data_IF_102511940538
#
_entry.id   IF_102511940538
#
_cell.length_a   1.000
_cell.length_b   1.000
_cell.length_c   1.000
_cell.angle_alpha   90.00
_cell.angle_beta   90.00
_cell.angle_gamma   90.00
#
_symmetry.space_group_name_H-M   'P 1'
#
loop_
_entity.id
_entity.type
_entity.pdbx_description
1 polymer ?
#
# COMPACT_ATOMS: atom_id res chain seq x y z
N UNK A 1 -24.56 15.07 -19.41
CA UNK A 1 -23.81 14.22 -19.50
C UNK A 1 -23.59 13.80 -17.77
N UNK A 2 -23.95 12.14 -17.62
CA UNK A 2 -23.89 11.94 -16.44
C UNK A 2 -22.47 11.65 -15.92
N UNK A 3 -22.09 12.37 -14.99
CA UNK A 3 -20.77 11.67 -14.35
C UNK A 3 -19.96 10.78 -13.94
N UNK A 4 -18.80 10.26 -14.77
CA UNK A 4 -18.41 9.20 -14.20
C UNK A 4 -18.17 8.81 -12.76
N UNK A 5 -18.33 7.77 -11.89
CA UNK A 5 -17.97 7.84 -10.94
C UNK A 5 -16.72 6.90 -10.72
N UNK A 6 -16.06 7.44 -9.27
CA UNK A 6 -14.20 7.19 -9.60
C UNK A 6 -14.76 5.69 -9.20
N UNK A 7 -15.66 4.82 -8.74
CA UNK A 7 -15.50 3.71 -8.61
C UNK A 7 -15.74 2.62 -9.86
N UNK A 8 -16.11 3.80 -10.86
CA UNK A 8 -16.09 2.67 -12.14
C UNK A 8 -14.37 2.60 -12.53
N UNK A 9 -13.30 2.93 -12.26
CA UNK A 9 -12.25 3.05 -12.19
C UNK A 9 -11.39 2.29 -11.13
N UNK A 10 -11.70 2.21 -9.72
CA UNK A 10 -10.93 2.18 -8.74
C UNK A 10 -12.22 0.97 -8.24
N UNK A 11 -11.57 0.31 -7.25
CA UNK A 11 -11.87 -0.65 -5.89
C UNK A 11 -11.40 0.51 -4.95
N UNK A 12 -12.76 1.48 -4.45
CA UNK A 12 -12.07 1.99 -3.20
C UNK A 12 -11.97 1.26 -2.24
N UNK A 13 -10.70 1.61 -1.42
CA UNK A 13 -10.37 0.97 -0.61
C UNK A 13 -9.99 1.74 1.36
N UNK A 14 -9.75 1.12 1.73
CA UNK A 14 -8.52 1.24 2.78
C UNK A 14 -8.21 0.45 3.76
N UNK A 15 -6.85 0.98 4.94
CA UNK A 15 -6.06 0.29 5.09
C UNK A 15 -7.05 -0.23 6.67
N UNK A 16 -7.18 -1.24 6.88
CA UNK A 16 -8.28 -1.55 8.49
C UNK A 16 -7.07 -0.86 10.25
N UNK A 17 -5.92 -1.35 9.99
CA UNK A 17 -5.05 -1.30 10.52
C UNK A 17 -4.50 0.44 10.96
N UNK A 18 -4.67 0.91 9.75
CA UNK A 18 -4.28 2.66 9.65
C UNK A 18 -5.40 3.21 10.17
N UNK A 19 -6.93 2.86 9.56
CA UNK A 19 -8.29 4.03 9.96
C UNK A 19 -8.37 3.34 11.39
N UNK A 20 -8.64 2.81 11.88
CA UNK A 20 -8.85 2.82 13.24
C UNK A 20 -8.05 1.53 13.88
N UNK A 21 -6.62 2.78 14.09
CA UNK A 21 -6.13 2.26 15.33
C UNK A 21 -6.58 2.18 16.68
N UNK A 22 -6.14 0.92 17.41
CA UNK A 22 -6.08 0.80 18.76
C UNK A 22 -7.64 0.01 19.04
N UNK A 23 -8.21 -0.41 17.89
CA UNK A 23 -9.57 -1.26 18.24
C UNK A 23 -9.27 -2.60 17.83
N UNK A 24 -10.15 -3.60 18.13
CA UNK A 24 -10.38 -5.00 17.42
C UNK A 24 -10.39 -4.89 16.28
N UNK A 25 -9.31 -6.00 15.27
CA UNK A 25 -9.41 -5.84 13.67
C UNK A 25 -10.81 -6.38 13.39
N UNK A 26 -11.26 -7.38 14.07
CA UNK A 26 -12.87 -7.69 13.99
C UNK A 26 -13.65 -6.39 14.30
N UNK A 27 -14.13 -5.41 15.35
CA UNK A 27 -14.56 -3.64 14.91
C UNK A 27 -14.32 -3.36 13.62
N UNK A 28 -12.84 -2.78 13.78
CA UNK A 28 -12.28 -2.56 12.16
C UNK A 28 -13.07 -2.62 11.49
N UNK A 29 -12.73 -4.03 10.89
CA UNK A 29 -13.16 -4.71 9.38
C UNK A 29 -14.99 -4.36 9.80
N UNK A 30 -15.67 -4.43 10.58
CA UNK A 30 -17.00 -4.25 10.63
C UNK A 30 -17.31 -2.88 10.56
N UNK A 31 -16.70 -2.01 11.03
CA UNK A 31 -16.99 -0.89 10.80
C UNK A 31 -17.00 -0.49 9.06
N UNK A 32 -15.66 -1.04 8.14
CA UNK A 32 -15.26 -0.79 6.63
C UNK A 32 -16.53 -1.57 5.95
N UNK A 33 -16.69 -2.52 6.21
CA UNK A 33 -17.60 -3.45 5.81
C UNK A 33 -19.23 -3.04 5.56
N UNK A 34 -19.36 -2.07 6.71
CA UNK A 34 -20.82 -1.84 6.80
C UNK A 34 -21.02 0.13 6.11
N UNK A 35 -19.92 0.00 5.46
CA UNK A 35 -19.91 1.45 4.77
C UNK A 35 -20.03 1.33 3.09
N UNK A 36 -21.08 1.57 2.74
CA UNK A 36 -21.05 0.94 1.48
C UNK A 36 -20.14 2.14 0.36
N UNK A 37 -19.12 2.77 0.83
CA UNK A 37 -18.19 3.43 -0.27
C UNK A 37 -16.93 2.68 -0.50
N UNK A 38 -17.08 1.81 0.41
CA UNK A 38 -15.96 0.93 0.34
C UNK A 38 -16.53 -0.59 -0.70
N UNK A 39 -15.20 -0.61 -1.92
CA UNK A 39 -15.59 -1.90 -2.64
C UNK A 39 -14.28 -2.91 -2.07
N UNK A 40 -13.01 -2.17 -1.34
CA UNK A 40 -12.15 -3.26 -0.52
C UNK A 40 -11.74 -2.89 0.70
N UNK A 41 -10.79 -3.73 1.37
CA UNK A 41 -10.00 -3.85 2.71
C UNK A 41 -9.20 -3.95 2.57
N UNK A 42 -7.71 -3.80 3.33
CA UNK A 42 -6.69 -4.00 3.50
C UNK A 42 -6.33 -4.50 4.67
N UNK A 43 -5.90 -6.03 5.17
CA UNK A 43 -6.19 -6.59 6.42
C UNK A 43 -4.71 -6.88 6.43
N UNK A 44 -4.30 -6.15 7.79
CA UNK A 44 -2.59 -6.46 8.58
C UNK A 44 -3.00 -7.88 9.13
N UNK A 45 -1.69 -8.63 9.69
CA UNK A 45 -2.15 -10.22 10.37
C UNK A 45 -2.72 -9.70 11.85
N UNK A 46 -3.98 -10.99 11.91
CA UNK A 46 -4.81 -10.67 12.65
C UNK A 46 -4.39 -11.34 13.72
N UNK A 47 -4.45 -10.96 15.26
CA UNK A 47 -5.21 -12.00 16.07
C UNK A 47 -5.35 -13.25 16.08
N UNK A 48 -4.94 -14.44 16.62
CA UNK A 48 -5.21 -15.79 16.45
C UNK A 48 -7.00 -15.51 17.07
N UNK A 49 -7.24 -14.77 18.38
CA UNK A 49 -8.39 -15.13 18.94
C UNK A 49 -10.03 -14.27 17.91
N UNK A 50 -9.10 -13.13 17.20
CA UNK A 50 -10.17 -12.47 16.22
C UNK A 50 -10.02 -13.29 14.82
N UNK A 51 -9.39 -14.11 14.44
CA UNK A 51 -9.13 -14.49 12.86
C UNK A 51 -10.81 -14.92 12.59
N UNK A 52 -11.54 -16.26 13.03
CA UNK A 52 -12.71 -16.09 12.63
C UNK A 52 -13.71 -15.63 12.48
N UNK A 53 -13.82 -14.27 12.96
CA UNK A 53 -14.55 -13.26 13.14
C UNK A 53 -14.43 -12.61 12.08
N UNK A 54 -13.02 -12.32 12.10
CA UNK A 54 -12.54 -11.13 10.86
C UNK A 54 -12.93 -12.10 9.43
N UNK A 55 -12.38 -13.42 9.09
CA UNK A 55 -13.00 -14.25 8.41
C UNK A 55 -14.74 -14.11 8.26
N UNK A 56 -15.39 -14.49 8.74
CA UNK A 56 -17.29 -14.40 8.66
C UNK A 56 -17.20 -13.13 8.07
N UNK A 57 -16.80 -12.06 8.74
CA UNK A 57 -17.45 -10.51 8.40
C UNK A 57 -16.27 -10.23 6.91
N UNK A 58 -15.46 -10.85 6.56
CA UNK A 58 -15.08 -10.35 4.99
C UNK A 58 -15.68 -11.09 4.23
N UNK A 59 -16.19 -12.75 4.22
CA UNK A 59 -17.34 -13.45 3.69
C UNK A 59 -18.29 -12.95 3.62
N UNK A 60 -18.93 -12.51 4.50
CA UNK A 60 -20.67 -11.87 4.22
C UNK A 60 -20.24 -10.17 3.39
N UNK A 61 -18.57 -9.70 3.63
CA UNK A 61 -19.21 -7.87 3.22
C UNK A 61 -19.12 -8.24 1.47
N UNK A 62 -18.69 -8.96 0.68
CA UNK A 62 -18.32 -8.87 -0.88
C UNK A 62 -17.63 -8.20 -0.72
N UNK A 63 -16.76 -7.57 0.12
CA UNK A 63 -15.40 -6.38 -0.14
C UNK A 63 -14.02 -7.56 -1.25
N UNK A 64 -13.39 -7.09 -1.71
CA UNK A 64 -12.24 -7.14 -2.29
C UNK A 64 -10.81 -6.96 -1.23
N UNK A 65 -10.62 -8.14 -0.97
CA UNK A 65 -9.67 -8.06 0.29
C UNK A 65 -7.87 -8.47 -0.32
N UNK A 66 -7.21 -7.21 0.44
CA UNK A 66 -6.01 -7.30 0.12
C UNK A 66 -5.22 -7.43 1.66
N UNK A 67 -3.86 -8.01 1.45
CA UNK A 67 -3.01 -7.98 2.79
C UNK A 67 -1.64 -7.73 2.74
N UNK A 68 -1.86 -6.67 3.90
CA UNK A 68 -0.64 -5.76 4.29
C UNK A 68 0.39 -6.63 5.31
N UNK A 69 1.72 -7.22 5.28
CA UNK A 69 2.26 -7.48 5.91
C UNK A 69 3.76 -6.44 6.57
N UNK A 70 3.13 -5.02 5.86
CA UNK A 70 4.25 -3.43 6.47
C UNK A 70 4.44 -3.47 7.83
N UNK A 71 3.63 -3.27 8.46
CA UNK A 71 3.38 -3.49 9.98
C UNK A 71 3.85 -4.41 10.85
N UNK A 72 3.53 -5.59 10.63
CA UNK A 72 4.41 -6.55 11.19
C UNK A 72 5.90 -6.75 10.79
N UNK A 73 6.21 -6.53 9.62
CA UNK A 73 7.46 -6.53 9.13
C UNK A 73 8.53 -5.32 9.90
N UNK A 74 7.96 -4.00 9.87
CA UNK A 74 8.61 -3.06 10.50
C UNK A 74 8.81 -3.23 11.73
N UNK A 75 7.70 -3.99 12.32
CA UNK A 75 8.06 -4.10 14.10
C UNK A 75 8.77 -4.91 14.52
N UNK A 76 9.10 -6.17 13.82
CA UNK A 76 9.63 -7.31 13.84
C UNK A 76 11.20 -6.97 12.90
N UNK A 77 11.64 -6.15 12.21
CA UNK A 77 12.67 -5.52 11.45
C UNK A 77 13.02 -7.05 10.51
N UNK A 78 11.96 -7.55 10.40
CA UNK A 78 12.15 -8.96 8.59
C UNK A 78 13.12 -7.53 7.46
N UNK A 79 14.32 -8.62 6.87
CA UNK A 79 14.69 -7.79 6.07
C UNK A 79 14.98 -8.49 4.67
N UNK A 80 14.03 -8.80 4.07
CA UNK A 80 14.13 -9.50 2.47
C UNK A 80 15.46 -9.23 1.64
N UNK A 81 15.99 -8.24 2.06
CA UNK A 81 17.31 -8.24 1.05
C UNK A 81 18.48 -7.85 2.12
N UNK A 82 18.29 -8.91 3.28
CA UNK A 82 19.05 -8.91 4.04
C UNK A 82 20.27 -9.77 2.82
N UNK A 83 22.13 -9.27 3.14
CA UNK A 83 23.42 -10.08 2.87
C UNK A 83 23.25 -11.17 3.65
N UNK A 84 23.00 -11.33 4.81
CA UNK A 84 23.11 -12.43 5.92
C UNK A 84 21.91 -12.98 5.49
N UNK A 85 22.26 -14.52 4.74
CA UNK A 85 21.49 -15.35 4.44
C UNK A 85 20.08 -16.21 5.10
N UNK A 86 20.82 -15.89 6.48
CA UNK A 86 19.84 -16.57 7.87
C UNK A 86 19.03 -15.73 7.89
N UNK A 87 19.36 -14.55 7.81
CA UNK A 87 18.05 -13.44 7.95
C UNK A 87 17.38 -13.33 6.89
N UNK A 88 17.69 -13.13 6.02
CA UNK A 88 16.73 -13.36 4.45
C UNK A 88 16.04 -14.23 4.21
N UNK A 89 16.40 -15.82 4.54
CA UNK A 89 15.95 -16.71 4.78
C UNK A 89 14.62 -17.13 5.84
N UNK A 90 14.96 -16.43 6.97
CA UNK A 90 13.82 -15.79 7.98
C UNK A 90 13.05 -14.86 7.67
N UNK A 91 13.30 -13.62 7.32
CA UNK A 91 12.64 -13.17 6.28
C UNK A 91 11.45 -13.59 5.80
N UNK A 92 11.90 -13.89 4.62
CA UNK A 92 11.06 -15.18 3.63
C UNK A 92 10.21 -16.13 4.49
N UNK A 93 10.32 -16.59 5.27
CA UNK A 93 9.58 -17.47 5.92
C UNK A 93 8.56 -16.69 6.59
N UNK A 94 8.76 -15.86 7.12
CA UNK A 94 7.65 -14.68 7.96
C UNK A 94 6.69 -14.58 6.49
N UNK A 95 7.19 -13.87 6.07
CA UNK A 95 6.28 -13.23 4.80
C UNK A 95 5.69 -14.60 4.12
N UNK A 96 6.16 -15.30 3.71
CA UNK A 96 5.28 -16.47 3.52
C UNK A 96 4.40 -17.14 4.34
N UNK A 97 4.45 -17.21 5.59
CA UNK A 97 2.98 -17.21 6.75
C UNK A 97 2.31 -16.03 6.10
N UNK A 98 2.34 -14.79 6.34
CA UNK A 98 1.63 -13.86 5.89
C UNK A 98 0.60 -14.27 4.68
N UNK A 99 1.20 -14.78 3.48
CA UNK A 99 0.92 -15.22 2.30
C UNK A 99 -0.20 -16.40 3.23
N UNK A 100 0.26 -17.38 4.04
CA UNK A 100 -0.78 -17.93 4.21
C UNK A 100 -1.60 -17.72 4.81
N UNK A 101 -1.84 -16.76 5.75
CA UNK A 101 -3.38 -16.08 6.50
C UNK A 101 -3.63 -15.10 5.40
N UNK A 102 -3.25 -14.40 4.91
CA UNK A 102 -3.73 -14.18 3.53
C UNK A 102 -4.74 -14.66 2.72
N UNK A 103 -4.07 -15.80 2.14
CA UNK A 103 -4.68 -17.27 1.66
C UNK A 103 -5.92 -17.42 2.13
N UNK A 104 -5.83 -17.82 3.21
CA UNK A 104 -7.23 -18.08 4.17
C UNK A 104 -8.09 -17.14 4.75
N UNK A 105 -7.64 -15.64 4.80
CA UNK A 105 -8.50 -14.79 4.87
C UNK A 105 -9.79 -14.32 3.35
N UNK A 106 -9.21 -14.76 2.52
CA UNK A 106 -9.79 -14.87 0.93
C UNK A 106 -8.84 -13.60 0.40
N UNK A 107 -7.96 -13.17 0.28
CA UNK A 107 -7.34 -12.21 0.26
C UNK A 107 -6.39 -12.83 -1.29
N UNK A 108 -6.58 -11.70 -2.58
CA UNK A 108 -6.12 -11.68 -3.69
C UNK A 108 -4.63 -11.52 -3.75
N UNK A 109 -4.27 -10.61 -2.88
CA UNK A 109 -2.66 -10.12 -2.45
C UNK A 109 -2.45 -10.00 -1.79
N UNK A 110 -0.71 -10.22 -1.37
CA UNK A 110 0.37 -10.42 -0.15
C UNK A 110 0.94 -8.74 -0.22
N UNK A 111 1.21 -8.37 0.32
CA UNK A 111 2.00 -6.69 0.19
C UNK A 111 3.11 -6.93 1.51
N UNK A 112 4.24 -6.62 0.93
CA UNK A 112 5.11 -6.17 2.01
C UNK A 112 6.34 -4.79 1.31
N UNK A 113 7.18 -4.58 2.49
CA UNK A 113 8.98 -3.70 2.31
C UNK A 113 9.51 -4.27 1.95
N UNK A 114 10.59 -3.58 0.73
CA UNK A 114 11.91 -3.89 1.39
C UNK A 114 12.39 -3.83 2.33
N UNK A 115 13.96 -4.26 2.68
CA UNK A 115 14.38 -4.04 3.88
C UNK A 115 15.29 -2.45 3.59
N UNK A 116 16.09 -2.31 5.24
CA UNK A 116 17.56 -1.57 4.86
C UNK A 116 18.36 -2.24 3.90
N UNK A 117 19.18 -1.00 3.76
CA UNK A 117 20.49 -1.61 2.80
C UNK A 117 21.71 -0.94 3.22
N UNK A 118 23.07 -1.11 3.11
CA UNK A 118 24.17 -0.52 3.18
C UNK A 118 24.38 0.05 1.64
N UNK A 119 24.60 1.20 1.92
CA UNK A 119 25.68 2.54 0.91
C UNK A 119 26.73 1.90 0.63
N UNK A 120 26.84 1.77 -1.12
CA UNK A 120 27.71 0.97 -1.69
C UNK A 120 27.48 -0.37 -2.18
N UNK A 121 26.38 -0.73 -1.36
CA UNK A 121 26.11 -2.38 -1.46
C UNK A 121 24.66 -2.78 -2.29
N UNK A 122 24.33 -1.53 -3.05
CA UNK A 122 22.85 -1.64 -3.12
C UNK A 122 22.30 -2.74 -4.40
N UNK A 123 23.76 -2.98 -5.42
CA UNK A 123 23.20 -4.45 -6.82
C UNK A 123 23.07 -5.44 -5.63
N UNK A 124 23.95 -6.14 -4.53
CA UNK A 124 23.95 -6.79 -3.77
C UNK A 124 22.71 -7.06 -3.02
N UNK A 125 22.43 -5.97 -2.30
CA UNK A 125 20.91 -6.17 -1.57
C UNK A 125 19.98 -6.24 -2.68
N UNK A 126 19.60 -5.79 -4.25
CA UNK A 126 18.82 -5.99 -5.20
C UNK A 126 18.72 -7.53 -5.44
N UNK A 127 19.63 -7.52 -5.78
CA UNK A 127 19.67 -9.24 -6.16
C UNK A 127 18.93 -10.22 -5.15
N UNK A 128 19.40 -9.77 -3.65
CA UNK A 128 18.70 -10.61 -2.37
C UNK A 128 17.56 -10.08 -2.61
N UNK A 129 16.65 -9.09 -2.88
CA UNK A 129 15.32 -8.99 -2.68
C UNK A 129 14.97 -9.70 -3.99
N UNK A 130 15.19 -9.75 -4.85
CA UNK A 130 14.88 -10.19 -6.17
C UNK A 130 14.94 -11.76 -5.82
N UNK A 131 15.62 -12.04 -5.35
CA UNK A 131 15.50 -13.87 -5.07
C UNK A 131 14.26 -14.27 -4.01
N UNK A 132 14.12 -13.09 -3.04
CA UNK A 132 12.79 -13.35 -1.86
C UNK A 132 11.91 -13.42 -2.72
N UNK A 133 11.90 -12.46 -3.57
CA UNK A 133 10.36 -11.69 -3.98
C UNK A 133 9.98 -12.99 -5.29
N UNK A 134 10.72 -13.70 -5.71
CA UNK A 134 10.57 -14.33 -6.81
C UNK A 134 10.22 -15.91 -6.01
N UNK A 135 10.58 -15.89 -4.94
CA UNK A 135 10.20 -16.87 -3.87
C UNK A 135 8.80 -16.73 -3.63
N UNK A 136 8.57 -15.79 -2.83
CA UNK A 136 7.20 -15.18 -2.44
C UNK A 136 6.53 -15.66 -3.43
N UNK A 137 6.33 -15.05 -4.78
CA UNK A 137 5.60 -14.94 -6.21
C UNK A 137 5.23 -16.65 -6.59
N UNK A 138 6.46 -17.46 -6.50
CA UNK A 138 6.17 -18.68 -6.38
C UNK A 138 5.24 -19.56 -5.70
N UNK A 139 5.28 -18.85 -4.28
CA UNK A 139 5.11 -20.21 -3.09
C UNK A 139 3.19 -18.73 -3.18
N UNK A 140 2.76 -17.91 -3.65
CA UNK A 140 1.21 -17.35 -3.63
C UNK A 140 1.06 -17.53 -4.32
N UNK A 141 1.37 -18.02 -5.55
CA UNK A 141 0.75 -18.71 -7.25
C UNK A 141 0.15 -19.90 -7.16
N UNK A 142 0.21 -20.98 -5.71
CA UNK A 142 -0.16 -22.01 -5.46
C UNK A 142 -1.22 -21.65 -4.70
N UNK A 143 -1.68 -20.32 -4.41
CA UNK A 143 -2.82 -19.91 -3.95
C UNK A 143 -3.52 -19.17 -4.85
N UNK A 144 -3.19 -19.17 -5.77
CA UNK A 144 -3.90 -17.96 -6.96
C UNK A 144 -3.54 -16.65 -6.02
N UNK A 145 -2.77 -16.07 -5.73
CA UNK A 145 -2.77 -14.88 -5.16
C UNK A 145 -1.29 -14.12 -6.17
N UNK A 146 -1.15 -12.75 -5.79
CA UNK A 146 0.27 -11.75 -6.13
C UNK A 146 0.47 -11.47 -5.20
N UNK A 147 1.94 -11.19 -5.69
CA UNK A 147 2.66 -10.46 -4.56
C UNK A 147 2.91 -8.96 -4.87
N UNK A 148 2.71 -8.26 -4.05
CA UNK A 148 3.33 -6.62 -4.26
C UNK A 148 4.20 -5.98 -2.97
N UNK A 149 5.12 -4.92 -3.86
CA UNK A 149 5.87 -4.98 -3.09
C UNK A 149 5.66 -2.64 -3.22
N UNK A 150 5.49 -2.12 -2.01
CA UNK A 150 5.31 -0.96 -2.05
C UNK A 150 6.66 0.15 -1.96
N UNK A 151 6.44 1.05 -2.64
CA UNK A 151 7.29 1.81 -3.10
C UNK A 151 7.68 2.80 -1.98
N UNK A 152 8.25 3.14 -0.82
CA UNK A 152 8.74 4.10 0.19
C UNK A 152 9.93 4.51 -0.09
N UNK A 153 10.24 5.60 1.51
CA UNK A 153 11.26 6.76 0.96
C UNK A 153 12.80 5.63 1.72
N UNK A 154 13.49 6.39 1.00
CA UNK A 154 15.12 5.67 1.08
C UNK A 154 15.92 6.65 1.70
N UNK A 155 15.75 8.12 2.75
CA UNK A 155 16.79 8.86 2.98
C UNK A 155 15.80 9.44 4.51
N UNK A 156 14.42 9.48 4.21
CA UNK A 156 13.91 10.13 5.42
C UNK A 156 13.17 9.89 6.55
N UNK A 157 12.78 8.68 6.53
CA UNK A 157 12.37 7.83 7.13
C UNK A 157 12.33 6.54 7.81
N UNK A 158 11.91 5.48 6.93
CA UNK A 158 11.84 4.32 7.07
C UNK A 158 13.24 3.82 6.40
N UNK A 159 14.06 4.36 5.37
CA UNK A 159 15.03 4.23 4.95
C UNK A 159 15.42 2.67 4.56
N UNK A 160 14.00 2.50 3.30
CA UNK A 160 14.32 0.93 2.80
C UNK A 160 15.08 0.80 1.23
N UNK A 161 15.72 0.03 0.72
CA UNK A 161 16.27 -0.32 -0.34
C UNK A 161 15.34 -0.11 -1.52
N UNK A 162 14.04 -0.15 -1.72
CA UNK A 162 13.22 0.71 -2.99
C UNK A 162 12.11 1.83 -2.31
N UNK A 163 13.12 3.03 -3.16
CA UNK A 163 12.51 4.01 -3.11
C UNK A 163 12.47 5.14 -4.24
N UNK A 164 13.41 5.15 -4.74
CA UNK A 164 13.22 5.51 -6.24
C UNK A 164 12.55 4.84 -7.24
N UNK A 165 11.46 6.06 -7.84
CA UNK A 165 10.70 5.31 -9.01
C UNK A 165 11.81 4.03 -9.93
N UNK A 166 13.16 4.95 -10.76
CA UNK A 166 13.78 3.89 -11.44
C UNK A 166 14.40 2.55 -10.52
N UNK A 167 14.47 3.00 -9.65
CA UNK A 167 15.18 1.60 -8.84
C UNK A 167 14.28 0.31 -8.63
N UNK A 168 12.46 1.41 -8.28
CA UNK A 168 11.42 0.30 -8.22
C UNK A 168 11.52 -0.77 -9.60
N UNK A 169 11.28 0.34 -10.79
CA UNK A 169 11.28 0.40 -12.09
C UNK A 169 12.39 -1.57 -12.27
N UNK A 170 13.27 -1.10 -11.98
CA UNK A 170 14.53 -2.21 -11.97
C UNK A 170 14.06 -3.72 -11.86
N UNK A 171 13.49 -3.30 -10.46
CA UNK A 171 13.40 -4.44 -9.56
C UNK A 171 12.76 -5.18 -9.63
N UNK A 172 11.23 -4.61 -10.38
CA UNK A 172 10.31 -5.14 -10.96
C UNK A 172 10.15 -6.01 -12.04
N UNK A 173 11.21 -5.05 -13.14
CA UNK A 173 11.39 -5.75 -14.44
C UNK A 173 12.31 -7.36 -14.23
N UNK A 174 13.12 -7.19 -13.04
CA UNK A 174 13.67 -8.22 -12.99
C UNK A 174 12.77 -8.89 -12.28
N UNK A 175 11.80 -9.12 -11.18
CA UNK A 175 10.84 -9.81 -10.93
C UNK A 175 10.40 -10.38 -11.61
N UNK A 176 9.92 -9.31 -12.35
CA UNK A 176 8.34 -9.99 -13.22
C UNK A 176 8.99 -10.62 -14.98
N UNK A 177 10.58 -11.12 -15.04
CA UNK A 177 10.68 -11.80 -15.68
C UNK A 177 10.47 -13.26 -15.85
N UNK A 178 10.48 -13.77 -14.70
CA UNK A 178 10.08 -14.89 -14.15
C UNK A 178 8.56 -14.75 -13.27
N UNK A 179 7.95 -14.25 -12.71
CA UNK A 179 7.08 -13.79 -11.56
C UNK A 179 6.20 -12.81 -12.23
N UNK A 180 4.99 -13.42 -13.08
CA UNK A 180 3.60 -12.40 -13.37
C UNK A 180 2.77 -11.80 -13.06
N UNK A 181 2.82 -12.55 -11.67
CA UNK A 181 1.98 -12.36 -10.43
C UNK A 181 2.67 -11.36 -9.39
N UNK A 182 2.99 -10.43 -9.83
CA UNK A 182 4.10 -9.81 -9.07
C UNK A 182 3.56 -8.23 -9.45
N UNK A 183 3.52 -7.05 -8.89
CA UNK A 183 3.24 -5.77 -8.59
C UNK A 183 3.94 -4.68 -8.07
N UNK A 184 3.69 -3.95 -8.01
CA UNK A 184 3.81 -2.44 -7.42
C UNK A 184 2.72 -2.11 -6.44
N UNK A 185 2.96 -1.17 -5.15
CA UNK A 185 1.94 -0.27 -4.86
C UNK A 185 2.86 1.20 -4.79
N UNK A 186 1.95 2.04 -5.43
CA UNK A 186 2.61 3.71 -5.27
C UNK A 186 1.85 3.92 -4.22
N UNK A 187 2.21 4.76 -3.50
CA UNK A 187 1.76 5.62 -2.15
C UNK A 187 1.84 6.95 -2.60
N UNK A 188 1.03 8.20 -2.59
CA UNK A 188 1.10 9.73 -3.14
C UNK A 188 1.57 9.86 -1.99
N UNK A 189 1.59 9.47 -1.38
CA UNK A 189 2.07 10.24 0.76
C UNK A 189 3.79 10.07 0.38
N UNK A 190 4.39 8.93 -0.27
CA UNK A 190 5.62 8.51 -0.64
C UNK A 190 6.51 9.11 -1.20
N UNK A 191 5.83 9.68 -2.76
CA UNK A 191 6.20 10.70 -3.46
C UNK A 191 6.89 11.62 -3.08
N UNK A 192 6.60 13.18 -1.98
CA UNK A 192 7.36 14.00 -1.58
C UNK A 192 8.77 13.10 -0.81
N UNK A 193 8.24 11.87 -0.26
CA UNK A 193 9.25 11.76 0.61
C UNK A 193 10.92 10.98 -0.27
N UNK A 194 10.57 10.59 -1.89
CA UNK A 194 11.43 10.24 -2.53
C UNK A 194 12.23 11.42 -3.53
N UNK A 195 11.62 12.72 -3.14
CA UNK A 195 12.10 13.66 -3.76
C UNK A 195 11.74 13.76 -5.45
N UNK A 196 10.87 12.89 -5.63
CA UNK A 196 10.69 12.39 -7.61
C UNK A 196 8.97 14.05 -7.41
N UNK A 197 8.93 13.91 -8.61
CA UNK A 197 7.24 14.60 -9.20
C UNK A 197 6.46 13.09 -9.56
N UNK A 198 5.25 13.50 -9.31
CA UNK A 198 3.94 12.57 -9.41
C UNK A 198 4.16 12.20 -10.96
N UNK A 199 4.18 12.76 -11.70
CA UNK A 199 4.56 12.66 -13.54
C UNK A 199 5.31 11.44 -13.56
N UNK A 200 6.50 11.84 -12.57
CA UNK A 200 7.57 11.23 -13.04
C UNK A 200 7.41 9.73 -12.54
N UNK A 201 6.97 9.71 -11.59
CA UNK A 201 6.76 8.42 -10.49
C UNK A 201 5.89 7.46 -11.49
N UNK A 202 4.66 7.91 -11.75
CA UNK A 202 3.68 7.11 -12.39
C UNK A 202 3.87 6.60 -13.80
N UNK A 203 4.76 7.73 -14.94
CA UNK A 203 5.25 7.43 -16.16
C UNK A 203 6.14 5.83 -16.19
N UNK A 204 7.23 6.19 -15.23
CA UNK A 204 8.12 5.10 -15.19
C UNK A 204 7.67 3.86 -14.60
N UNK A 205 6.64 3.70 -13.77
CA UNK A 205 5.95 2.39 -12.76
C UNK A 205 4.52 2.01 -13.28
N UNK A 206 4.05 2.89 -14.28
CA UNK A 206 2.69 2.37 -15.19
C UNK A 206 2.82 0.87 -15.06
N UNK A 207 3.65 0.46 -15.89
CA UNK A 207 3.74 -0.85 -16.29
C UNK A 207 3.17 -2.13 -15.06
N UNK A 208 3.98 -1.61 -13.96
CA UNK A 208 4.23 -2.28 -12.82
C UNK A 208 3.17 -1.77 -11.54
N UNK A 209 2.41 -0.95 -11.74
CA UNK A 209 1.62 -0.32 -10.91
C UNK A 209 0.29 -1.47 -10.75
N UNK A 210 -0.05 -2.27 -9.51
CA UNK A 210 -1.21 -3.22 -9.58
C UNK A 210 -2.06 -2.55 -8.04
N UNK A 211 -1.38 -1.66 -7.17
CA UNK A 211 -2.33 -1.09 -6.28
C UNK A 211 -2.05 0.30 -6.35
N UNK A 212 -3.09 1.20 -6.04
CA UNK A 212 -2.59 2.52 -5.57
C UNK A 212 -3.05 3.07 -3.80
N UNK A 213 -2.04 3.45 -3.18
CA UNK A 213 -2.55 4.29 -2.11
C UNK A 213 -2.47 5.90 -2.39
N UNK A 214 -3.46 6.53 -1.34
CA UNK A 214 -3.53 8.16 -1.13
C UNK A 214 -3.79 7.94 0.40
N UNK A 215 -2.65 8.79 0.35
CA UNK A 215 -2.15 9.74 1.84
C UNK A 215 -1.64 10.93 1.54
N UNK A 216 -1.26 11.26 2.93
CA UNK A 216 -0.43 12.50 3.27
C UNK A 216 0.89 12.58 4.07
N UNK A 217 1.79 13.43 3.62
CA UNK A 217 3.11 13.35 4.22
C UNK A 217 3.49 14.56 5.23
N UNK A 218 4.15 15.14 5.81
CA UNK A 218 4.73 16.62 6.20
C UNK A 218 6.21 16.52 6.07
N UNK A 219 6.92 17.19 5.42
CA UNK A 219 8.14 17.10 5.49
C UNK A 219 9.16 18.00 6.31
N UNK A 220 8.39 18.93 7.09
CA UNK A 220 8.72 19.30 8.01
C UNK A 220 9.35 18.77 9.23
N UNK A 221 11.08 18.68 9.22
CA UNK A 221 11.28 17.81 10.28
C UNK A 221 11.22 18.28 12.21
N UNK A 222 10.51 19.28 11.76
CA UNK A 222 10.13 19.84 13.47
C UNK A 222 8.37 19.92 13.82
N UNK A 223 7.71 19.15 12.73
CA UNK A 223 6.62 18.79 12.73
C UNK A 223 6.35 17.21 13.15
N UNK A 224 5.55 17.19 14.41
CA UNK A 224 5.27 15.56 15.07
C UNK A 224 4.14 14.97 14.03
N UNK A 225 3.89 14.86 12.12
CA UNK A 225 3.91 14.41 11.68
C UNK A 225 4.81 14.10 10.71
N UNK A 226 6.28 14.32 10.79
CA UNK A 226 7.25 14.19 10.14
C UNK A 226 7.41 13.05 8.97
N UNK A 227 8.05 12.94 8.01
CA UNK A 227 7.54 11.67 7.52
C UNK A 227 6.93 10.73 7.45
N UNK A 228 7.03 9.18 7.54
CA UNK A 228 5.89 8.14 7.08
C UNK A 228 4.53 8.28 8.26
N UNK A 229 4.02 9.58 8.12
CA UNK A 229 2.86 9.44 9.70
C UNK A 229 1.58 9.39 9.45
N UNK A 230 1.39 9.48 8.05
CA UNK A 230 0.13 9.48 7.13
C UNK A 230 -0.93 10.13 8.18
N UNK A 231 -0.79 11.67 8.09
CA UNK A 231 -1.56 12.56 8.75
C UNK A 231 -3.04 12.99 7.65
N UNK A 232 -3.93 13.27 7.80
CA UNK A 232 -5.03 13.74 7.48
C UNK A 232 -5.12 14.92 6.09
N UNK A 233 -5.52 14.46 4.86
CA UNK A 233 -6.18 15.30 4.20
C UNK A 233 -6.01 16.79 4.82
N UNK A 234 -5.56 18.00 4.36
CA UNK A 234 -6.06 19.39 5.15
C UNK A 234 -4.79 19.53 6.59
N UNK A 235 -4.11 18.50 6.83
CA UNK A 235 -3.48 18.82 8.04
C UNK A 235 -2.62 20.20 7.66
N UNK A 236 -1.93 20.69 8.64
CA UNK A 236 -1.47 21.90 8.59
C UNK A 236 0.85 21.40 8.10
N UNK A 237 0.87 21.72 7.31
CA UNK A 237 2.02 21.26 6.51
C UNK A 237 1.68 19.99 5.73
N UNK A 238 0.79 19.33 5.69
CA UNK A 238 0.60 18.67 4.44
C UNK A 238 0.93 19.05 3.60
N UNK A 239 1.69 17.68 2.73
CA UNK A 239 2.15 17.96 1.45
C UNK A 239 0.68 17.32 0.12
N UNK A 240 -0.47 17.11 0.48
CA UNK A 240 -1.33 16.21 -0.31
C UNK A 240 -2.64 16.63 0.37
N UNK A 241 -3.79 17.75 -0.80
CA UNK A 241 -5.02 17.78 -0.31
C UNK A 241 -5.45 17.39 -1.34
N UNK A 242 -6.76 18.05 -1.44
CA UNK A 242 -7.72 17.89 -2.89
C UNK A 242 -7.08 18.37 -4.22
N UNK A 243 -6.22 19.30 -4.21
CA UNK A 243 -5.44 19.72 -5.36
C UNK A 243 -4.34 18.30 -5.83
N UNK A 244 -3.52 18.02 -5.25
CA UNK A 244 -2.66 17.15 -5.16
C UNK A 244 -3.13 15.96 -5.71
N UNK A 245 -4.21 15.65 -4.96
CA UNK A 245 -4.85 14.10 -5.20
C UNK A 245 -5.39 14.36 -6.16
N UNK A 246 -5.92 15.05 -6.71
CA UNK A 246 -6.33 15.58 -8.09
C UNK A 246 -5.46 15.45 -9.34
N UNK A 247 -4.37 16.05 -8.89
CA UNK A 247 -3.15 15.77 -9.87
C UNK A 247 -2.62 14.54 -10.23
N UNK A 248 -2.85 13.89 -9.34
CA UNK A 248 -2.06 12.57 -8.97
C UNK A 248 -3.26 11.58 -10.02
N UNK A 249 -4.50 11.52 -9.07
CA UNK A 249 -5.59 11.20 -10.43
C UNK A 249 -5.53 11.15 -12.04
N UNK A 250 -5.22 12.60 -12.01
CA UNK A 250 -4.79 13.16 -13.08
C UNK A 250 -3.77 12.23 -14.43
N UNK A 251 -2.99 12.23 -13.14
CA UNK A 251 -1.58 11.25 -13.96
C UNK A 251 -2.03 9.58 -14.25
N UNK A 252 -2.51 9.06 -13.09
CA UNK A 252 -2.86 7.55 -13.39
C UNK A 252 -3.57 7.82 -14.73
N UNK A 253 -4.81 9.01 -15.02
CA UNK A 253 -5.86 8.51 -15.89
C UNK A 253 -4.93 8.59 -17.16
N UNK A 254 -4.09 9.55 -17.44
CA UNK A 254 -3.32 10.07 -18.92
C UNK A 254 -2.29 9.01 -19.17
N UNK A 255 -1.62 8.38 -17.93
CA UNK A 255 -0.76 6.96 -18.26
C UNK A 255 -1.78 6.01 -18.53
N UNK A 256 -2.95 5.52 -18.52
CA UNK A 256 -3.68 4.15 -18.44
C UNK A 256 -3.68 3.91 -17.40
N UNK A 257 -3.41 3.82 -16.05
CA UNK A 257 -3.34 3.06 -15.09
C UNK A 257 -4.72 3.16 -14.31
N UNK A 258 -5.44 4.65 -14.42
CA UNK A 258 -7.35 4.03 -13.96
C UNK A 258 -7.27 3.87 -15.38
N UNK A 259 -8.32 2.77 -15.06
CA UNK A 259 -8.86 2.04 -16.49
C UNK A 259 -10.35 1.05 -15.90
N UNK A 260 -11.30 1.49 -16.30
CA UNK A 260 -12.50 0.63 -15.52
C UNK A 260 -12.35 -0.68 -16.26
N UNK A 261 -12.06 -1.24 -16.59
CA UNK A 261 -11.57 -2.76 -17.03
C UNK A 261 -10.91 -3.78 -15.83
N UNK A 262 -9.57 -3.21 -15.54
CA UNK A 262 -8.56 -3.39 -14.41
C UNK A 262 -9.15 -2.99 -13.21
N UNK A 263 -9.76 -1.74 -12.75
CA UNK A 263 -10.76 -1.46 -11.43
C UNK A 263 -8.96 -1.77 -10.42
N UNK A 264 -8.23 -1.19 -10.29
CA UNK A 264 -7.33 -1.74 -9.19
C UNK A 264 -7.34 -0.97 -8.16
N UNK A 265 -7.14 -1.58 -6.75
CA UNK A 265 -7.51 -0.90 -5.31
C UNK A 265 -6.72 0.19 -5.35
N UNK A 266 -7.58 1.12 -4.95
CA UNK A 266 -7.41 2.64 -4.35
C UNK A 266 -7.70 2.67 -3.47
N UNK A 267 -6.67 2.74 -2.35
CA UNK A 267 -6.89 2.61 -0.55
C UNK A 267 -6.61 4.04 0.20
N UNK A 268 -7.06 4.47 1.14
CA UNK A 268 -7.11 5.80 2.23
C UNK A 268 -5.82 5.22 2.88
N UNK A 269 -4.67 5.70 2.19
CA UNK A 269 -3.87 5.57 4.22
C UNK A 269 -3.24 6.51 4.52
N UNK A 270 -4.48 6.56 5.81
CA UNK A 270 -4.56 8.00 6.68
C UNK A 270 -5.34 7.31 7.89
N UNK A 271 -3.94 7.80 9.22
CA UNK A 271 -3.96 7.68 9.82
C UNK A 271 -4.29 8.66 11.20
N UNK A 272 -5.80 8.53 11.65
CA UNK A 272 -6.01 9.62 12.78
C UNK A 272 -4.95 9.53 13.98
N UNK A 273 -4.78 10.84 14.42
CA UNK A 273 -3.89 11.37 15.27
C UNK A 273 -5.02 11.05 16.79
N UNK A 274 -4.19 10.80 18.07
CA UNK A 274 -4.65 10.55 19.02
C UNK A 274 -6.00 11.83 19.84
N UNK A 275 -5.98 12.69 19.09
CA UNK A 275 -7.46 13.68 19.34
C UNK A 275 -8.29 13.33 18.47
N UNK A 276 -8.11 12.58 16.93
CA UNK A 276 -9.05 12.82 15.92
C UNK A 276 -10.09 11.46 15.97
N UNK A 277 -11.20 11.70 15.41
CA UNK A 277 -11.89 10.46 15.19
C UNK A 277 -11.78 9.47 14.37
N UNK A 278 -11.60 8.72 14.29
CA UNK A 278 -11.26 7.62 13.60
C UNK A 278 -12.70 7.74 12.27
N UNK A 279 -14.04 7.84 12.45
CA UNK A 279 -15.18 8.02 11.46
C UNK A 279 -15.05 8.89 10.92
N UNK A 280 -14.87 10.22 11.29
CA UNK A 280 -14.41 12.01 11.06
C UNK A 280 -12.97 11.66 10.08
N UNK A 281 -12.20 11.28 9.71
CA UNK A 281 -11.50 11.45 9.31
C UNK A 281 -11.48 10.53 8.23
N UNK A 282 -11.70 9.43 7.79
CA UNK A 282 -12.54 8.21 7.11
C UNK A 282 -13.47 8.94 6.36
N UNK A 283 -14.35 10.02 6.82
CA UNK A 283 -15.52 10.82 6.20
C UNK A 283 -14.83 12.16 5.61
N UNK A 284 -13.24 12.62 5.65
CA UNK A 284 -12.52 13.60 5.04
C UNK A 284 -12.17 13.20 3.95
N UNK A 285 -11.00 11.54 4.04
CA UNK A 285 -10.95 10.94 2.98
C UNK A 285 -11.57 10.87 1.61
N UNK A 286 -13.07 10.69 2.26
CA UNK A 286 -14.25 10.49 0.92
C UNK A 286 -13.97 11.78 0.40
N UNK A 287 -14.52 12.73 1.06
CA UNK A 287 -14.45 13.68 0.93
C UNK A 287 -13.38 14.50 -0.10
N UNK A 288 -12.20 13.97 0.00
CA UNK A 288 -10.76 14.74 -0.67
C UNK A 288 -11.18 14.15 -1.63
N UNK A 289 -11.19 12.50 -1.50
CA UNK A 289 -11.14 11.97 -3.30
C UNK A 289 -12.39 12.16 -4.13
N UNK A 290 -13.77 12.70 -3.64
CA UNK A 290 -14.79 13.06 -4.48
C UNK A 290 -14.65 14.57 -4.64
N UNK A 291 -13.68 14.97 -3.70
CA UNK A 291 -13.62 16.69 -4.67
C UNK A 291 -12.29 16.84 -5.69
N UNK A 292 -11.40 15.78 -5.30
CA UNK A 292 -10.55 15.49 -6.28
C UNK A 292 -10.93 15.23 -7.84
N UNK A 293 -11.95 13.86 -7.65
CA UNK A 293 -11.83 13.39 -8.50
C UNK A 293 -13.41 14.25 -9.26
N UNK A 294 -13.60 15.45 -8.86
CA UNK A 294 -15.09 16.51 -9.43
C UNK A 294 -14.22 17.74 -10.55
N UNK A 295 -12.70 17.38 -10.13
CA UNK A 295 -12.02 18.10 -10.31
C UNK A 295 -11.14 17.93 -12.35
N UNK A 296 -11.43 16.06 -12.39
CA UNK A 296 -10.83 15.95 -13.57
C UNK A 296 -11.95 15.70 -14.60
N UNK A 297 -13.18 16.11 -14.38
CA UNK A 297 -14.12 16.62 -16.00
C UNK A 297 -14.48 17.90 -15.72
#
# INVERSE_FOLDING_TARGET
MTRESIHEYFQIGTLQWMSYPGIASADAVKKIASDSYFDAVEISPIPEAERDEVKNLLDQSHLSVSYGAHAAQLQAGWNPNSLVEKERRYAQEQLQRCIDEAAWLGAATMSFLAGRWEEGRQEEHLGQLVKTTAALCRYAKLRNMSVELEVFDYDVDKRVLIGPASLAAEFAAAVRADCRNFGLIVDLSHIPLTHESMEQVVYILKPYITHVHIGNAVLDPENPAYGDQHPRFGCPAGRNDVTEVAAFLQCLRAEGVADKKKRLPLSFEVKPRAQESADIILCNCKRTLNAAWRRLE
#
